data_IF_669664827502
#
_entry.id   IF_669664827502
#
_cell.length_a   1.000
_cell.length_b   1.000
_cell.length_c   1.000
_cell.angle_alpha   90.00
_cell.angle_beta   90.00
_cell.angle_gamma   90.00
#
_symmetry.space_group_name_H-M   'P 1'
#
loop_
_entity.id
_entity.type
_entity.pdbx_description
1 polymer ?
#
# COMPACT_ATOMS: atom_id res chain seq x y z
N UNK A 1 -22.14 42.75 -29.70
CA UNK A 1 -22.65 43.36 -28.56
C UNK A 1 -21.87 42.77 -27.46
N UNK A 2 -21.34 43.43 -26.55
CA UNK A 2 -19.87 43.62 -26.19
C UNK A 2 -19.47 42.50 -24.76
N UNK A 3 -18.25 41.94 -24.83
CA UNK A 3 -18.14 41.12 -23.56
C UNK A 3 -17.50 42.00 -22.58
N UNK A 4 -17.97 41.23 -21.42
CA UNK A 4 -17.57 42.35 -19.84
C UNK A 4 -16.20 41.84 -19.48
N UNK A 5 -15.12 42.72 -19.36
CA UNK A 5 -13.97 42.61 -19.11
C UNK A 5 -14.12 43.08 -17.78
N UNK A 6 -12.81 42.18 -17.41
CA UNK A 6 -12.49 41.43 -15.62
C UNK A 6 -11.31 42.77 -15.33
N UNK A 7 -12.07 43.11 -14.31
CA UNK A 7 -10.84 44.30 -13.06
C UNK A 7 -10.53 43.61 -12.64
N UNK A 8 -9.11 43.53 -12.12
CA UNK A 8 -7.69 43.39 -11.65
C UNK A 8 -7.73 44.79 -10.54
N UNK A 9 -8.21 45.31 -9.15
CA UNK A 9 -7.79 45.67 -8.65
C UNK A 9 -6.50 45.45 -7.16
N UNK A 10 -5.79 45.82 -7.31
CA UNK A 10 -4.88 45.44 -6.23
C UNK A 10 -4.71 46.36 -5.40
N UNK A 11 -5.05 46.53 -4.07
CA UNK A 11 -4.35 47.69 -2.87
C UNK A 11 -3.72 47.38 -2.10
N UNK A 12 -2.73 47.31 -1.60
CA UNK A 12 -1.47 46.81 -0.51
C UNK A 12 -1.46 48.24 0.36
N UNK A 13 -1.59 48.07 1.74
CA UNK A 13 -1.42 49.51 3.11
C UNK A 13 -2.05 48.73 3.84
N UNK A 14 -2.37 49.23 5.11
CA UNK A 14 -1.14 49.52 5.81
C UNK A 14 -1.52 48.82 7.47
N UNK A 15 0.11 48.55 7.71
CA UNK A 15 0.34 48.10 9.61
C UNK A 15 -0.11 49.73 10.15
N UNK A 16 -0.36 49.45 11.52
CA UNK A 16 0.13 49.39 12.40
C UNK A 16 -0.52 49.82 13.99
N UNK A 17 -0.29 48.92 15.08
CA UNK A 17 -0.20 49.25 16.39
C UNK A 17 -1.29 49.73 17.47
N UNK A 18 -0.92 49.41 18.52
CA UNK A 18 -1.33 49.67 20.16
C UNK A 18 -2.55 49.57 20.61
N UNK A 19 -2.75 48.90 21.40
CA UNK A 19 -2.38 48.74 23.14
C UNK A 19 -2.17 47.83 23.89
N UNK A 20 -0.84 47.85 24.56
CA UNK A 20 -0.72 46.61 25.80
C UNK A 20 -1.39 47.99 27.24
N UNK A 21 -1.81 47.25 28.31
CA UNK A 21 -2.02 47.84 29.29
C UNK A 21 -2.57 46.02 30.28
N UNK A 22 -1.71 45.95 31.41
CA UNK A 22 -0.78 46.45 32.03
C UNK A 22 -0.22 45.52 33.13
N UNK A 23 0.94 45.47 33.84
CA UNK A 23 1.27 45.32 34.90
C UNK A 23 0.52 44.76 36.15
N UNK A 24 0.81 44.07 36.92
CA UNK A 24 2.46 44.02 37.97
C UNK A 24 2.95 42.63 38.47
N UNK A 25 4.08 42.74 39.30
CA UNK A 25 4.96 41.41 39.38
C UNK A 25 4.18 40.73 40.75
N UNK A 26 4.49 39.73 41.41
CA UNK A 26 5.07 38.81 42.75
C UNK A 26 6.54 38.02 42.33
N UNK A 27 7.54 38.55 42.99
CA UNK A 27 8.80 37.90 43.04
C UNK A 27 8.59 37.09 44.34
N UNK A 28 8.84 36.18 44.25
CA UNK A 28 8.78 35.58 45.99
C UNK A 28 10.17 35.44 46.37
N UNK A 29 10.82 35.62 46.62
CA UNK A 29 12.74 35.60 47.13
C UNK A 29 12.28 33.93 47.89
N UNK A 30 13.75 33.26 47.36
CA UNK A 30 13.89 31.99 47.71
C UNK A 30 15.10 32.60 49.01
N UNK A 31 14.91 31.84 50.28
CA UNK A 31 16.40 31.87 51.24
C UNK A 31 17.08 30.44 50.62
N UNK A 32 18.58 30.43 50.10
CA UNK A 32 19.35 29.54 49.81
C UNK A 32 20.66 30.19 50.51
N UNK A 33 20.62 28.91 51.64
CA UNK A 33 21.95 28.60 52.90
C UNK A 33 23.04 28.68 51.61
N UNK A 34 24.32 29.61 52.33
CA UNK A 34 25.63 28.99 51.92
C UNK A 34 26.21 28.23 52.04
N UNK A 35 27.79 27.65 51.51
CA UNK A 35 27.85 26.24 51.51
C UNK A 35 28.42 25.42 52.41
N UNK A 36 28.01 24.11 52.70
CA UNK A 36 28.66 22.85 53.17
C UNK A 36 29.88 22.63 52.39
N UNK A 37 31.25 22.21 52.47
CA UNK A 37 32.15 21.80 52.41
C UNK A 37 32.35 20.40 51.56
N UNK A 38 33.21 20.06 50.60
CA UNK A 38 32.67 18.81 49.53
C UNK A 38 33.63 17.71 50.36
N UNK A 39 33.37 16.43 50.23
CA UNK A 39 34.21 15.73 50.56
C UNK A 39 34.60 14.73 49.61
N UNK A 40 35.61 15.13 49.28
CA UNK A 40 36.06 14.64 47.91
C UNK A 40 36.45 13.05 48.11
N UNK A 41 35.53 12.06 47.85
CA UNK A 41 36.07 10.82 46.92
C UNK A 41 35.35 10.30 45.61
N UNK A 42 35.58 10.11 44.75
CA UNK A 42 35.41 9.73 43.66
C UNK A 42 35.31 7.74 43.66
N UNK A 43 33.71 7.34 43.63
CA UNK A 43 33.65 5.95 43.27
C UNK A 43 34.42 5.49 41.88
N UNK A 44 35.27 5.02 41.60
CA UNK A 44 35.60 4.69 40.20
C UNK A 44 35.43 3.34 40.19
N UNK A 45 33.86 2.87 40.25
CA UNK A 45 33.67 2.03 39.67
C UNK A 45 31.95 1.85 38.78
N UNK A 46 32.18 2.44 37.55
CA UNK A 46 31.04 2.31 37.20
C UNK A 46 30.35 1.35 36.82
N UNK A 47 29.31 0.32 37.04
CA UNK A 47 28.44 -0.54 37.02
C UNK A 47 28.65 -1.14 35.37
N UNK A 48 29.17 -2.23 35.51
CA UNK A 48 29.41 -2.84 34.02
C UNK A 48 28.40 -3.39 33.10
N UNK A 49 27.55 -3.49 34.16
CA UNK A 49 26.16 -4.03 33.78
C UNK A 49 25.17 -3.47 32.61
N UNK A 50 25.04 -3.51 31.43
CA UNK A 50 24.13 -2.86 30.85
C UNK A 50 23.00 -3.20 31.03
N UNK A 51 21.79 -2.69 30.94
CA UNK A 51 20.17 -2.60 31.51
C UNK A 51 20.11 -3.97 30.81
N UNK A 52 19.90 -4.71 31.71
CA UNK A 52 19.25 -6.53 31.03
C UNK A 52 17.79 -5.95 30.94
N UNK A 53 17.21 -5.59 29.71
CA UNK A 53 16.25 -5.18 29.39
C UNK A 53 15.11 -6.51 29.57
N UNK A 54 14.08 -5.69 30.31
CA UNK A 54 12.97 -6.94 30.58
C UNK A 54 12.83 -8.07 29.33
N UNK A 55 12.68 -9.51 29.45
CA UNK A 55 12.52 -10.27 28.30
C UNK A 55 11.42 -9.68 28.03
N UNK A 56 11.12 -9.57 26.10
CA UNK A 56 10.01 -9.35 25.77
C UNK A 56 8.46 -10.42 26.13
N UNK A 57 7.35 -9.94 26.51
CA UNK A 57 6.15 -10.92 26.48
C UNK A 57 6.07 -11.58 25.70
N UNK A 58 6.86 -13.45 26.05
CA UNK A 58 6.64 -14.26 25.09
C UNK A 58 5.23 -14.19 24.44
N UNK A 59 4.60 -13.73 23.37
CA UNK A 59 3.68 -13.46 22.47
C UNK A 59 3.72 -15.10 22.33
N UNK A 60 2.36 -15.77 23.08
CA UNK A 60 1.91 -16.80 22.24
C UNK A 60 0.86 -16.89 21.10
N UNK A 61 1.32 -17.09 20.08
CA UNK A 61 0.80 -17.40 18.92
C UNK A 61 -0.77 -18.25 19.11
N UNK A 62 -1.80 -17.60 18.63
CA UNK A 62 -2.72 -18.68 18.54
C UNK A 62 -2.31 -20.10 17.66
N UNK A 63 -2.85 -21.01 17.76
CA UNK A 63 -3.15 -21.92 17.13
C UNK A 63 -3.34 -22.08 15.65
N UNK A 64 -2.55 -22.05 14.65
CA UNK A 64 -2.91 -21.31 12.77
C UNK A 64 -2.42 -20.38 12.71
N UNK A 65 -1.78 -19.57 13.81
CA UNK A 65 -1.46 -18.14 12.84
C UNK A 65 -0.51 -17.86 12.26
N UNK A 66 0.06 -17.28 11.37
CA UNK A 66 1.21 -16.70 10.72
C UNK A 66 1.64 -16.36 11.81
N UNK A 67 3.09 -16.87 12.14
CA UNK A 67 3.88 -15.89 13.13
C UNK A 67 5.37 -15.63 11.95
N UNK A 68 5.99 -14.27 12.28
CA UNK A 68 7.25 -13.89 11.91
C UNK A 68 8.15 -14.73 12.52
N UNK A 69 9.28 -15.49 12.32
CA UNK A 69 10.31 -15.57 12.79
C UNK A 69 11.52 -14.94 12.77
N UNK A 70 12.25 -14.65 14.10
CA UNK A 70 13.46 -13.93 13.92
C UNK A 70 14.22 -14.58 13.35
N UNK A 71 15.12 -14.15 12.62
CA UNK A 71 16.40 -14.26 11.62
C UNK A 71 17.19 -13.24 11.40
N UNK A 72 18.62 -13.72 11.41
CA UNK A 72 19.39 -12.91 11.47
C UNK A 72 20.54 -12.59 10.41
N UNK A 73 19.77 -12.84 9.20
CA UNK A 73 20.18 -12.22 7.87
C UNK A 73 18.56 -12.65 7.33
N UNK A 74 18.82 -11.20 6.39
CA UNK A 74 16.79 -10.92 5.67
C UNK A 74 17.37 -11.77 4.35
N UNK A 75 16.30 -12.27 4.05
CA UNK A 75 16.63 -13.23 2.32
C UNK A 75 16.51 -11.92 1.58
N UNK A 76 16.82 -12.83 0.41
CA UNK A 76 16.78 -11.67 -0.76
C UNK A 76 15.55 -11.51 -1.60
N UNK A 77 15.47 -10.93 -1.87
CA UNK A 77 13.44 -10.30 -2.95
C UNK A 77 13.82 -10.45 -4.04
N UNK A 78 13.54 -11.86 -4.60
CA UNK A 78 14.10 -12.38 -5.80
C UNK A 78 13.19 -13.58 -6.01
N UNK A 79 11.68 -13.79 -5.11
CA UNK A 79 10.91 -14.49 -4.81
C UNK A 79 11.44 -15.98 -4.95
N UNK A 80 12.37 -16.36 -4.48
CA UNK A 80 13.19 -17.88 -4.31
C UNK A 80 12.81 -17.59 -3.08
N UNK A 81 12.61 -19.18 -3.03
CA UNK A 81 12.17 -19.68 -1.18
C UNK A 81 13.43 -20.43 -0.69
N UNK A 82 14.77 -20.52 -1.38
CA UNK A 82 15.92 -21.20 -1.21
C UNK A 82 17.02 -20.57 -0.13
N UNK A 83 16.24 -19.12 0.26
CA UNK A 83 17.06 -18.79 1.50
C UNK A 83 17.24 -19.44 2.85
N UNK A 84 18.07 -19.54 3.30
CA UNK A 84 18.25 -20.27 4.87
C UNK A 84 16.99 -19.57 5.78
N UNK A 85 16.90 -18.29 5.63
CA UNK A 85 16.11 -17.31 6.69
C UNK A 85 14.33 -18.08 6.52
N UNK A 86 14.27 -18.61 5.71
CA UNK A 86 13.13 -19.90 5.40
C UNK A 86 12.93 -20.65 5.70
N UNK A 87 13.67 -21.29 6.35
CA UNK A 87 14.17 -22.97 6.83
C UNK A 87 13.66 -22.87 7.92
N UNK A 88 13.43 -22.38 8.87
CA UNK A 88 12.59 -22.57 10.11
C UNK A 88 11.33 -21.70 10.20
N UNK A 89 10.71 -21.18 9.56
CA UNK A 89 9.73 -20.03 9.20
C UNK A 89 8.66 -20.96 9.16
N UNK A 90 7.41 -20.88 9.79
CA UNK A 90 6.20 -21.48 10.00
C UNK A 90 5.40 -21.41 8.81
N UNK A 91 4.70 -22.27 7.92
CA UNK A 91 4.43 -22.28 6.72
C UNK A 91 2.32 -22.50 6.55
N UNK A 92 2.12 -21.07 6.67
CA UNK A 92 0.36 -21.18 6.47
C UNK A 92 -0.18 -21.44 5.73
N UNK A 93 -1.12 -22.40 5.43
CA UNK A 93 -1.73 -23.01 3.95
C UNK A 93 -3.51 -21.99 4.32
N UNK A 94 -3.51 -21.02 3.15
CA UNK A 94 -4.84 -20.32 2.76
C UNK A 94 -5.47 -20.50 1.94
N UNK A 95 -6.49 -21.14 2.03
CA UNK A 95 -7.65 -21.82 0.74
C UNK A 95 -8.19 -20.63 0.47
N UNK A 96 -7.65 -20.16 -1.26
CA UNK A 96 -8.40 -19.24 -1.58
C UNK A 96 -9.53 -19.91 -2.87
N UNK A 97 -11.01 -19.52 -2.38
CA UNK A 97 -12.27 -19.60 -3.31
C UNK A 97 -12.93 -18.76 -3.94
N UNK A 98 -13.87 -19.46 -5.22
CA UNK A 98 -15.05 -18.30 -4.78
C UNK A 98 -14.45 -17.48 -6.24
N UNK A 99 -13.61 -17.34 -7.28
CA UNK A 99 -12.80 -16.83 -7.87
C UNK A 99 -13.89 -17.04 -9.53
N UNK A 100 -13.51 -16.04 -10.28
CA UNK A 100 -14.12 -16.22 -11.28
C UNK A 100 -13.61 -18.12 -12.13
N UNK A 101 -14.83 -18.15 -12.79
CA UNK A 101 -15.18 -19.20 -13.34
C UNK A 101 -15.22 -20.96 -12.23
N UNK A 102 -15.49 -20.51 -10.93
CA UNK A 102 -15.40 -21.03 -9.76
C UNK A 102 -13.63 -21.32 -9.61
N UNK A 103 -12.74 -20.69 -9.80
CA UNK A 103 -11.25 -20.84 -9.25
C UNK A 103 -11.12 -20.95 -8.20
N UNK A 104 -10.45 -21.76 -7.77
CA UNK A 104 -9.97 -22.20 -6.02
C UNK A 104 -8.36 -22.33 -6.28
N UNK A 105 -7.70 -21.79 -5.45
CA UNK A 105 -6.22 -22.51 -5.03
C UNK A 105 -5.92 -22.35 -3.46
N UNK A 106 -4.80 -22.84 -3.17
CA UNK A 106 -4.36 -23.21 -1.98
C UNK A 106 -3.42 -21.98 -2.11
N UNK A 107 -2.86 -21.20 -1.40
CA UNK A 107 -1.94 -19.86 -0.93
C UNK A 107 -1.24 -20.47 -0.12
N UNK A 108 0.34 -20.83 0.03
CA UNK A 108 1.35 -20.77 1.08
C UNK A 108 1.84 -19.57 1.49
N UNK A 109 1.64 -19.17 2.65
CA UNK A 109 2.65 -17.79 3.54
C UNK A 109 3.30 -18.55 4.54
N UNK A 110 4.27 -17.80 4.52
CA UNK A 110 6.02 -17.84 5.57
C UNK A 110 6.03 -16.30 6.03
N UNK A 111 6.54 -16.25 7.20
CA UNK A 111 7.20 -14.72 7.75
C UNK A 111 7.57 -14.96 8.72
N UNK A 112 9.33 -13.97 8.14
CA UNK A 112 10.04 -13.64 8.88
C UNK A 112 10.55 -12.74 9.18
N UNK A 113 11.46 -11.76 10.04
CA UNK A 113 11.94 -10.67 10.46
C UNK A 113 13.26 -10.41 10.47
N UNK A 114 13.74 -9.19 10.65
CA UNK A 114 15.75 -9.30 10.48
C UNK A 114 15.40 -7.77 11.07
N UNK A 115 15.73 -7.35 12.06
CA UNK A 115 16.08 -6.01 12.64
C UNK A 115 14.48 -5.23 12.82
N UNK A 116 14.13 -4.22 12.03
CA UNK A 116 12.90 -3.39 11.89
C UNK A 116 11.61 -3.91 10.40
N UNK A 117 12.31 -5.23 9.63
CA UNK A 117 11.80 -5.08 8.87
C UNK A 117 11.06 -6.64 8.76
N UNK A 118 10.02 -6.78 8.63
CA UNK A 118 9.32 -7.73 8.22
C UNK A 118 9.09 -8.66 6.90
N UNK A 119 9.11 -9.89 6.74
CA UNK A 119 9.04 -10.32 5.37
C UNK A 119 8.13 -11.44 5.12
N UNK A 120 7.48 -11.61 4.17
CA UNK A 120 6.57 -12.22 3.79
C UNK A 120 6.96 -13.20 2.17
N UNK A 121 6.92 -14.46 2.06
CA UNK A 121 6.92 -15.21 1.47
C UNK A 121 5.25 -15.59 0.65
N UNK A 122 4.71 -15.19 0.13
CA UNK A 122 3.37 -15.93 -0.88
C UNK A 122 3.68 -16.50 -1.67
N UNK A 123 3.07 -17.65 -1.93
CA UNK A 123 3.00 -18.82 -3.14
C UNK A 123 1.83 -19.38 -3.11
N UNK A 124 1.30 -19.64 -4.96
CA UNK A 124 0.26 -19.95 -5.01
C UNK A 124 0.60 -20.84 -6.26
N UNK A 125 -0.51 -21.84 -7.03
CA UNK A 125 -0.70 -22.16 -8.41
C UNK A 125 -1.41 -20.96 -9.03
N UNK A 126 -0.68 -20.75 -9.86
CA UNK A 126 -1.53 -20.28 -11.37
C UNK A 126 -0.90 -20.78 -12.85
N UNK A 127 -1.94 -21.01 -12.89
CA UNK A 127 -2.40 -21.61 -14.19
C UNK A 127 -2.19 -20.68 -15.43
N UNK A 128 -1.93 -19.52 -15.03
CA UNK A 128 -2.20 -18.41 -16.06
C UNK A 128 -1.25 -17.31 -16.10
N UNK A 129 -0.75 -17.11 -14.90
CA UNK A 129 0.87 -16.68 -14.60
C UNK A 129 0.68 -14.92 -15.59
N UNK A 130 -0.54 -14.30 -14.98
CA UNK A 130 -1.10 -13.07 -15.43
C UNK A 130 -0.18 -12.16 -15.68
N UNK A 131 0.78 -11.92 -16.24
CA UNK A 131 1.61 -10.49 -16.68
C UNK A 131 1.02 -9.62 -18.05
N UNK A 132 -0.36 -9.68 -18.11
CA UNK A 132 -0.81 -8.81 -18.91
C UNK A 132 -1.96 -7.34 -18.37
N UNK A 133 -1.82 -6.25 -18.50
CA UNK A 133 -2.90 -5.24 -17.97
C UNK A 133 -3.47 -4.44 -19.00
N UNK A 134 -4.37 -5.03 -20.04
CA UNK A 134 -4.84 -3.95 -20.87
C UNK A 134 -3.69 -3.73 -21.97
N UNK A 135 -2.93 -4.52 -22.40
CA UNK A 135 -1.81 -4.53 -23.25
C UNK A 135 -2.47 -3.49 -24.54
N UNK A 136 -1.46 -3.01 -25.32
CA UNK A 136 -1.72 -2.43 -26.78
C UNK A 136 -1.08 -3.71 -27.67
N UNK A 137 -1.91 -4.31 -29.07
CA UNK A 137 -1.73 -5.14 -29.43
C UNK A 137 -1.89 -4.46 -31.16
N UNK A 138 -0.55 -4.87 -31.68
CA UNK A 138 -0.70 -4.24 -33.01
C UNK A 138 -1.30 -5.12 -33.93
N UNK A 139 -2.53 -4.84 -34.81
CA UNK A 139 -3.17 -5.75 -35.76
C UNK A 139 -2.60 -5.85 -37.11
N UNK A 140 -2.94 -7.04 -37.67
CA UNK A 140 -2.62 -7.07 -39.00
C UNK A 140 -2.38 -5.44 -40.60
N UNK A 141 -3.51 -5.01 -40.17
CA UNK A 141 -3.24 -3.95 -40.41
C UNK A 141 -2.24 -2.95 -40.16
N UNK A 142 -1.41 -2.65 -39.15
CA UNK A 142 -0.68 -1.92 -38.83
C UNK A 142 -1.47 -1.09 -37.85
N UNK A 143 -2.60 -0.99 -37.60
CA UNK A 143 -3.60 -0.14 -36.79
C UNK A 143 -2.74 -0.70 -35.00
N UNK A 144 -3.43 -0.27 -33.85
CA UNK A 144 -3.15 -0.81 -32.60
C UNK A 144 -4.75 -0.30 -32.20
N UNK A 145 -5.14 -1.69 -31.23
CA UNK A 145 -5.81 -1.64 -30.50
C UNK A 145 -5.80 -2.07 -29.20
N UNK A 146 -6.38 -1.55 -27.90
CA UNK A 146 -6.43 -1.29 -26.63
C UNK A 146 -6.69 -2.94 -26.45
N UNK A 147 -6.10 -4.04 -26.03
CA UNK A 147 -7.05 -5.18 -25.89
C UNK A 147 -7.86 -4.74 -24.49
N UNK A 148 -9.26 -5.45 -24.39
CA UNK A 148 -10.10 -5.10 -23.53
C UNK A 148 -11.12 -6.27 -23.05
N UNK A 149 -11.59 -6.40 -21.81
CA UNK A 149 -12.82 -7.52 -21.88
C UNK A 149 -14.13 -6.91 -22.50
N UNK A 150 -14.59 -7.26 -23.14
CA UNK A 150 -15.72 -6.75 -23.73
C UNK A 150 -16.98 -7.22 -22.39
N UNK A 151 -17.09 -7.91 -21.49
CA UNK A 151 -17.86 -7.98 -20.66
C UNK A 151 -17.17 -7.40 -19.50
N UNK A 152 -16.29 -6.57 -19.00
CA UNK A 152 -15.72 -5.76 -17.92
C UNK A 152 -17.33 -4.50 -18.25
N UNK A 153 -17.95 -4.65 -17.02
CA UNK A 153 -19.38 -3.85 -16.67
C UNK A 153 -18.42 -2.80 -15.11
N UNK A 154 -17.37 -2.54 -14.98
CA UNK A 154 -16.52 -2.01 -13.96
C UNK A 154 -15.85 -2.27 -12.71
N UNK A 155 -14.43 -3.15 -13.07
CA UNK A 155 -13.39 -3.40 -12.30
C UNK A 155 -13.81 -5.01 -11.74
N UNK A 156 -14.04 -5.44 -13.38
CA UNK A 156 -14.50 -7.42 -13.57
C UNK A 156 -13.89 -7.83 -14.61
N UNK A 157 -12.81 -6.76 -14.99
CA UNK A 157 -12.22 -7.20 -16.38
C UNK A 157 -11.15 -8.72 -15.78
N UNK A 158 -11.50 -9.74 -16.42
CA UNK A 158 -11.06 -11.25 -15.83
C UNK A 158 -10.26 -12.08 -17.32
N UNK A 159 -9.88 -10.75 -17.89
CA UNK A 159 -9.33 -11.65 -19.48
C UNK A 159 -8.15 -10.68 -20.04
N UNK A 160 -8.26 -9.23 -19.61
CA UNK A 160 -6.56 -8.80 -19.70
C UNK A 160 -6.11 -7.99 -18.76
N UNK A 161 -6.18 -9.08 -17.73
CA UNK A 161 -5.85 -8.20 -16.32
C UNK A 161 -4.94 -9.03 -15.50
N UNK A 162 -3.64 -8.44 -14.65
CA UNK A 162 -2.66 -8.36 -14.02
C UNK A 162 -3.10 -9.62 -12.74
N UNK A 163 -2.14 -10.58 -12.93
CA UNK A 163 -2.32 -11.32 -11.19
C UNK A 163 -1.88 -10.01 -10.05
N UNK A 164 -2.52 -10.48 -8.95
CA UNK A 164 -2.59 -9.31 -7.72
C UNK A 164 -2.87 -10.23 -6.83
N UNK A 165 -2.56 -9.80 -5.81
CA UNK A 165 -3.24 -10.04 -4.54
C UNK A 165 -3.36 -9.16 -3.11
N UNK A 166 -4.00 -9.06 -2.08
CA UNK A 166 -3.86 -7.66 -1.24
C UNK A 166 -3.92 -8.69 -0.01
N UNK A 167 -3.11 -7.97 1.36
CA UNK A 167 -3.24 -8.21 2.77
C UNK A 167 -4.22 -7.24 3.23
N UNK A 168 -4.88 -7.64 4.23
CA UNK A 168 -5.58 -6.70 4.99
C UNK A 168 -5.32 -6.69 6.22
N UNK A 169 -5.22 -6.03 7.13
CA UNK A 169 -5.05 -5.92 8.43
C UNK A 169 -6.08 -4.74 9.73
N UNK A 170 -6.73 -5.42 10.36
CA UNK A 170 -7.56 -4.15 11.17
C UNK A 170 -6.33 -3.25 11.86
N UNK A 171 -6.38 -1.76 11.69
CA UNK A 171 -5.96 -0.90 12.36
C UNK A 171 -6.38 -0.53 13.88
N UNK A 172 -5.71 -0.99 15.29
CA UNK A 172 -6.05 -0.63 16.42
C UNK A 172 -7.60 -1.52 16.63
N UNK A 173 -7.75 -2.66 16.18
CA UNK A 173 -8.47 -3.39 16.11
C UNK A 173 -9.60 -3.04 16.46
N UNK A 174 -10.21 -1.85 15.55
CA UNK A 174 -11.19 -1.08 15.64
C UNK A 174 -12.49 -2.02 14.63
N UNK A 175 -11.79 -2.90 13.19
CA UNK A 175 -12.93 -3.23 12.98
C UNK A 175 -13.71 -4.25 13.56
N UNK A 176 -15.34 -4.76 13.82
CA UNK A 176 -15.91 -5.15 14.48
C UNK A 176 -15.65 -6.73 13.55
N UNK A 177 -15.13 -7.72 14.49
CA UNK A 177 -15.60 -8.97 13.75
C UNK A 177 -14.53 -9.24 12.93
N UNK A 178 -13.56 -8.61 12.68
CA UNK A 178 -12.33 -9.02 12.52
C UNK A 178 -11.42 -10.13 12.25
N UNK A 179 -11.18 -10.64 13.75
CA UNK A 179 -10.39 -11.65 14.18
C UNK A 179 -11.64 -12.96 13.66
N UNK A 180 -13.21 -13.26 13.30
CA UNK A 180 -13.86 -14.14 13.57
C UNK A 180 -13.40 -14.25 11.48
N UNK A 181 -14.15 -13.27 11.07
CA UNK A 181 -14.27 -12.96 9.57
C UNK A 181 -12.72 -12.77 8.43
N UNK A 182 -12.20 -12.43 9.00
CA UNK A 182 -11.28 -11.66 8.53
C UNK A 182 -11.71 -10.70 7.80
N UNK A 183 -10.94 -10.20 6.23
CA UNK A 183 -11.65 -9.11 5.62
C UNK A 183 -12.83 -9.43 4.58
N UNK A 184 -13.24 -10.03 5.34
CA UNK A 184 -15.06 -10.25 4.68
C UNK A 184 -15.74 -9.96 5.54
N UNK A 185 -15.24 -9.15 6.71
CA UNK A 185 -16.77 -8.04 7.33
C UNK A 185 -16.63 -7.04 6.61
N UNK A 186 -16.03 -6.97 5.46
CA UNK A 186 -16.34 -5.28 4.81
C UNK A 186 -16.62 -5.24 3.60
N UNK A 187 -16.66 -7.00 3.30
CA UNK A 187 -17.00 -7.20 1.72
C UNK A 187 -18.52 -7.11 1.69
N UNK A 188 -19.49 -6.69 0.70
CA UNK A 188 -20.47 -5.45 0.80
C UNK A 188 -20.98 -6.32 -1.23
N UNK A 189 -20.54 -7.77 -1.05
CA UNK A 189 -21.30 -8.38 -2.21
C UNK A 189 -22.73 -8.26 -3.08
N UNK A 190 -22.68 -7.99 -4.15
CA UNK A 190 -23.97 -7.84 -4.83
C UNK A 190 -24.31 -6.24 -4.88
N UNK A 191 -24.42 -5.04 -3.94
CA UNK A 191 -24.41 -4.05 -3.69
C UNK A 191 -23.98 -3.21 -5.48
N UNK A 192 -24.71 -2.40 -6.10
CA UNK A 192 -24.41 -1.76 -7.32
C UNK A 192 -23.58 -2.82 -8.24
N UNK A 193 -24.30 -4.02 -8.56
CA UNK A 193 -24.40 -4.89 -9.50
C UNK A 193 -24.12 -4.76 -10.87
N UNK A 194 -25.15 -3.67 -11.74
CA UNK A 194 -24.77 -2.95 -12.75
C UNK A 194 -23.59 -2.58 -13.03
N UNK A 195 -23.17 -1.81 -12.04
CA UNK A 195 -21.35 -1.03 -12.27
C UNK A 195 -20.61 -1.52 -11.38
N UNK A 196 -20.36 -2.71 -10.63
CA UNK A 196 -19.60 -2.92 -9.49
C UNK A 196 -19.89 -4.31 -9.18
N UNK A 197 -20.06 -5.84 -10.26
CA UNK A 197 -20.47 -6.89 -9.96
C UNK A 197 -20.34 -7.74 -8.91
N UNK A 198 -19.04 -7.39 -8.58
CA UNK A 198 -18.48 -7.78 -7.23
C UNK A 198 -18.59 -7.70 -5.39
N UNK A 199 -19.30 -6.35 -6.23
CA UNK A 199 -19.75 -5.46 -4.87
C UNK A 199 -18.68 -4.34 -4.52
N UNK A 200 -18.64 -4.23 -2.99
CA UNK A 200 -17.74 -2.33 -2.84
C UNK A 200 -17.42 -3.54 -1.28
N UNK A 201 -16.10 -2.55 -1.19
CA UNK A 201 -15.22 -3.06 0.10
C UNK A 201 -15.44 -1.37 1.31
N UNK A 202 -15.72 -1.83 2.12
CA UNK A 202 -15.81 -0.67 3.13
C UNK A 202 -16.10 -1.15 4.74
N UNK A 203 -15.94 -0.62 5.51
CA UNK A 203 -15.93 -0.86 6.75
C UNK A 203 -17.59 -0.44 7.27
N UNK A 204 -18.49 -1.01 8.40
CA UNK A 204 -19.39 -0.99 8.19
C UNK A 204 -20.01 0.73 9.61
N UNK A 205 -18.91 0.96 10.26
CA UNK A 205 -18.99 2.24 11.19
C UNK A 205 -17.71 3.33 11.02
N UNK A 206 -18.11 4.08 11.19
CA UNK A 206 -17.28 5.33 11.12
C UNK A 206 -16.30 4.82 12.52
N UNK A 207 -14.82 5.34 12.29
CA UNK A 207 -13.74 5.34 12.93
C UNK A 207 -13.18 3.50 12.56
N UNK A 208 -14.00 2.74 11.89
CA UNK A 208 -12.82 1.46 11.65
C UNK A 208 -12.34 1.46 10.63
N UNK A 209 -10.84 1.27 10.85
CA UNK A 209 -10.26 0.95 9.77
C UNK A 209 -9.17 0.08 9.36
N UNK A 210 -8.93 0.08 8.42
CA UNK A 210 -7.88 -1.17 7.74
C UNK A 210 -6.91 -0.83 7.32
N UNK A 211 -6.13 -1.54 7.32
CA UNK A 211 -4.55 -1.11 6.25
C UNK A 211 -4.61 -2.46 5.56
N UNK A 212 -4.28 -1.75 4.06
CA UNK A 212 -4.30 -2.61 2.82
C UNK A 212 -2.93 -2.63 2.14
N UNK A 213 -2.31 -3.66 1.99
CA UNK A 213 -1.06 -3.60 1.18
C UNK A 213 -1.38 -4.00 0.20
N UNK A 214 -1.60 -4.13 -1.58
CA UNK A 214 -1.47 -4.22 -2.62
C UNK A 214 -0.54 -4.37 -3.73
N UNK A 215 -0.25 -5.98 -3.87
CA UNK A 215 0.58 -6.07 -4.64
C UNK A 215 -0.01 -6.24 -6.59
N UNK A 216 0.84 -6.02 -7.27
CA UNK A 216 -0.10 -6.25 -8.60
C UNK A 216 1.31 -6.42 -9.94
N UNK A 217 1.20 -7.16 -10.33
CA UNK A 217 2.43 -7.78 -11.13
C UNK A 217 3.21 -7.14 -12.08
N UNK A 218 1.78 -6.17 -12.87
CA UNK A 218 2.18 -5.45 -14.55
C UNK A 218 2.48 -4.08 -13.63
N UNK A 219 2.05 -3.58 -12.85
CA UNK A 219 1.86 -1.90 -12.29
C UNK A 219 2.63 -2.01 -10.76
N UNK A 220 3.29 -3.14 -10.20
CA UNK A 220 4.00 -3.14 -8.94
C UNK A 220 4.86 -4.15 -8.83
N UNK A 221 5.71 -4.45 -9.45
CA UNK A 221 6.44 -5.74 -9.60
C UNK A 221 7.59 -5.76 -7.98
N UNK A 222 8.20 -4.34 -8.06
CA UNK A 222 8.44 -4.05 -7.18
C UNK A 222 8.78 -3.39 -5.68
N UNK A 223 7.49 -3.09 -5.92
CA UNK A 223 6.68 -2.07 -4.56
C UNK A 223 5.52 -2.31 -4.35
N UNK A 224 4.89 -2.73 -3.11
CA UNK A 224 3.54 -2.82 -3.02
C UNK A 224 2.90 -1.54 -2.77
N UNK A 225 1.69 -1.33 -3.14
CA UNK A 225 1.18 -0.18 -3.25
C UNK A 225 0.44 -0.14 -1.61
N UNK A 226 0.66 0.88 -0.98
CA UNK A 226 0.26 0.98 0.68
C UNK A 226 -1.39 1.87 0.11
N UNK A 227 -2.45 1.12 0.80
CA UNK A 227 -3.83 1.92 0.82
C UNK A 227 -4.71 1.62 2.49
N UNK A 228 -5.68 1.92 2.74
CA UNK A 228 -6.23 1.95 3.28
C UNK A 228 -8.17 1.53 3.24
N UNK A 229 -8.34 1.20 4.59
CA UNK A 229 -10.37 1.13 4.11
C UNK A 229 -10.90 2.08 5.45
N UNK A 230 -11.80 2.35 4.73
CA UNK A 230 -12.79 3.17 5.81
C UNK A 230 -14.59 2.72 5.47
N UNK A 231 -14.85 3.25 5.92
CA UNK A 231 -16.53 3.27 5.76
C UNK A 231 -16.89 3.71 4.96
N UNK A 232 -16.50 4.73 3.63
CA UNK A 232 -16.96 5.43 2.77
C UNK A 232 -17.81 4.67 2.01
N UNK A 233 -19.37 4.86 1.69
CA UNK A 233 -20.29 4.03 0.98
C UNK A 233 -19.64 4.43 -0.61
N UNK A 234 -20.30 3.76 -1.19
CA UNK A 234 -20.17 3.71 -2.91
C UNK A 234 -20.77 5.08 -3.16
N UNK A 235 -20.55 6.12 -3.91
CA UNK A 235 -21.14 6.87 -4.46
C UNK A 235 -20.29 6.80 -6.38
N UNK A 236 -21.12 7.13 -7.03
CA UNK A 236 -20.61 6.94 -8.45
C UNK A 236 -19.96 7.71 -9.31
N UNK A 237 -19.98 9.42 -8.32
CA UNK A 237 -19.46 10.68 -8.49
C UNK A 237 -18.29 10.85 -7.49
N UNK A 238 -17.96 10.83 -6.32
CA UNK A 238 -17.35 11.36 -5.42
C UNK A 238 -16.57 10.28 -4.53
N UNK A 239 -16.90 8.75 -4.82
CA UNK A 239 -16.52 7.40 -4.17
C UNK A 239 -16.66 6.47 -5.06
N UNK A 240 -16.35 6.14 -6.22
CA UNK A 240 -16.13 4.93 -6.89
C UNK A 240 -15.73 3.51 -6.60
N UNK A 241 -14.70 3.95 -5.28
CA UNK A 241 -14.12 2.82 -4.85
C UNK A 241 -14.24 2.62 -3.56
N UNK A 242 -15.74 3.26 -3.18
CA UNK A 242 -16.65 3.19 -1.81
C UNK A 242 -15.19 3.28 -0.54
N UNK A 243 -14.75 2.26 0.27
CA UNK A 243 -14.28 2.91 1.18
C UNK A 243 -12.83 2.41 1.19
N UNK A 244 -12.32 1.72 -0.40
CA UNK A 244 -10.98 1.45 -0.49
C UNK A 244 -10.15 2.86 -0.57
N UNK A 245 -9.54 3.28 -0.13
CA UNK A 245 -8.03 4.45 -0.83
C UNK A 245 -6.85 4.33 -0.68
N UNK A 246 -6.51 4.93 -1.48
CA UNK A 246 -4.46 4.74 -1.59
C UNK A 246 -4.10 6.02 -0.42
N UNK A 247 -2.82 5.54 0.24
CA UNK A 247 -2.42 6.35 0.98
C UNK A 247 -1.75 7.84 0.54
N UNK A 248 -1.32 8.84 -0.07
CA UNK A 248 -0.62 9.92 0.13
C UNK A 248 0.35 9.15 -0.91
N UNK A 249 1.16 9.82 -2.20
CA UNK A 249 2.38 9.07 -2.63
C UNK A 249 3.32 10.20 -2.59
N UNK A 250 4.39 9.35 -2.08
CA UNK A 250 5.06 9.89 -1.57
C UNK A 250 7.07 9.31 -2.41
N UNK A 251 5.94 8.36 -3.18
CA UNK A 251 6.92 7.85 -4.35
C UNK A 251 6.66 6.71 -5.10
N UNK A 252 7.62 6.38 -5.88
CA UNK A 252 7.09 5.35 -7.16
C UNK A 252 6.21 5.84 -8.20
N UNK A 253 5.24 4.58 -7.94
CA UNK A 253 4.11 4.44 -9.12
C UNK A 253 4.12 3.94 -10.66
N UNK A 254 3.33 3.80 -11.35
CA UNK A 254 3.39 3.70 -12.96
C UNK A 254 2.08 4.71 -13.28
N UNK A 255 2.64 4.23 -15.02
CA UNK A 255 1.30 5.29 -15.80
C UNK A 255 0.69 3.98 -16.88
N UNK A 256 -0.32 4.61 -17.22
CA UNK A 256 -0.31 3.57 -18.87
C UNK A 256 1.18 4.29 -20.16
N UNK A 257 1.01 3.02 -20.77
CA UNK A 257 1.89 3.60 -21.75
C UNK A 257 1.20 3.77 -22.91
N UNK A 258 0.45 5.59 -23.22
CA UNK A 258 -0.16 5.87 -24.11
C UNK A 258 0.52 6.84 -24.43
N UNK A 259 0.22 7.43 -25.77
CA UNK A 259 0.28 8.88 -26.08
C UNK A 259 -0.70 9.86 -25.55
N UNK A 260 -0.18 11.46 -25.55
CA UNK A 260 -1.07 12.07 -24.87
C UNK A 260 -2.77 12.58 -25.56
N UNK A 261 -2.80 11.79 -26.43
CA UNK A 261 -4.03 12.04 -26.99
C UNK A 261 -4.65 10.42 -26.27
N UNK A 262 -3.97 9.35 -25.85
CA UNK A 262 -4.50 8.31 -25.73
C UNK A 262 -5.17 7.58 -26.34
N UNK A 263 -4.45 7.27 -27.90
CA UNK A 263 -5.07 6.54 -28.65
C UNK A 263 -3.86 5.46 -29.34
N UNK A 264 -2.79 5.75 -29.26
CA UNK A 264 -1.47 4.39 -29.00
C UNK A 264 -0.85 4.46 -27.91
N UNK A 265 0.15 3.43 -28.41
CA UNK A 265 1.11 3.21 -27.43
C UNK A 265 2.27 4.35 -27.26
N UNK A 266 2.78 4.62 -26.66
CA UNK A 266 3.81 5.60 -26.67
C UNK A 266 5.16 5.35 -26.84
N UNK A 267 5.55 4.25 -26.00
CA UNK A 267 7.10 3.82 -25.23
C UNK A 267 7.02 2.18 -25.69
N UNK A 268 8.13 1.52 -26.41
CA UNK A 268 8.63 0.28 -26.09
C UNK A 268 10.12 0.33 -25.48
N UNK A 269 10.17 -0.96 -25.35
CA UNK A 269 11.74 -1.08 -24.61
C UNK A 269 12.50 -2.24 -25.32
N UNK A 270 14.19 -2.19 -24.83
CA UNK A 270 14.68 -3.77 -25.30
C UNK A 270 14.25 -4.67 -24.75
N UNK A 271 13.91 -4.78 -23.67
CA UNK A 271 13.56 -6.11 -22.88
C UNK A 271 12.07 -6.47 -23.03
N UNK A 272 11.31 -5.74 -23.81
CA UNK A 272 10.21 -6.29 -24.26
C UNK A 272 10.22 -7.19 -25.47
N UNK A 273 9.16 -8.55 -25.22
CA UNK A 273 9.39 -9.55 -26.12
C UNK A 273 7.68 -9.09 -27.24
N UNK A 274 8.24 -8.64 -28.55
CA UNK A 274 7.11 -8.45 -29.01
C UNK A 274 5.57 -9.05 -29.47
N UNK A 275 6.38 -10.47 -29.44
CA UNK A 275 5.20 -11.67 -30.03
C UNK A 275 4.45 -12.23 -28.63
N UNK A 276 5.01 -11.74 -27.27
CA UNK A 276 4.47 -12.30 -26.38
C UNK A 276 4.01 -11.26 -25.35
N UNK A 277 4.65 -10.15 -25.39
CA UNK A 277 4.63 -8.75 -24.51
C UNK A 277 5.30 -8.58 -23.21
N UNK A 278 5.82 -9.94 -22.90
CA UNK A 278 6.55 -9.95 -22.01
C UNK A 278 7.61 -8.46 -21.57
N UNK A 279 7.56 -8.58 -20.17
CA UNK A 279 7.50 -8.91 -19.09
C UNK A 279 5.99 -8.23 -18.57
N UNK A 280 5.07 -7.26 -20.02
CA UNK A 280 4.31 -6.90 -19.84
C UNK A 280 4.25 -4.89 -19.57
N UNK A 281 5.29 -4.82 -18.41
CA UNK A 281 5.70 -3.34 -18.60
C UNK A 281 6.82 -3.10 -19.16
N UNK A 282 7.33 -1.69 -18.83
CA UNK A 282 8.55 -0.81 -19.27
C UNK A 282 9.04 0.21 -17.87
N UNK A 283 10.13 -0.32 -17.88
CA UNK A 283 10.67 0.20 -16.86
C UNK A 283 11.20 1.76 -17.38
N UNK A 284 11.31 2.69 -16.58
CA UNK A 284 11.41 4.24 -17.10
C UNK A 284 12.68 4.69 -17.72
N UNK A 285 13.75 3.87 -16.90
CA UNK A 285 14.95 3.75 -17.43
C UNK A 285 15.20 2.55 -18.81
N UNK A 286 14.31 2.36 -18.93
CA UNK A 286 14.59 1.91 -20.45
C UNK A 286 13.63 2.38 -21.63
N UNK A 287 12.57 3.42 -21.38
CA UNK A 287 11.95 3.45 -21.91
C UNK A 287 12.47 4.14 -23.68
N UNK A 288 12.00 3.66 -24.77
CA UNK A 288 12.51 3.86 -26.12
C UNK A 288 11.00 4.86 -26.50
N UNK A 289 11.21 5.73 -27.35
CA UNK A 289 9.85 5.82 -27.98
C UNK A 289 10.01 5.00 -29.35
N UNK A 290 8.38 4.54 -29.34
CA UNK A 290 7.55 3.43 -30.66
C UNK A 290 7.39 3.77 -31.59
N UNK A 291 7.96 3.28 -32.63
CA UNK A 291 7.60 3.41 -34.13
C UNK A 291 5.87 3.05 -34.34
N UNK A 292 5.33 3.83 -33.98
CA UNK A 292 3.47 3.49 -34.20
C UNK A 292 3.19 3.22 -35.60
N UNK A 293 3.92 3.24 -36.92
CA UNK A 293 3.44 2.76 -37.84
C UNK A 293 3.68 1.52 -37.83
#
# INVERSE_FOLDING_TARGET
>A
MQKPTYLISLLILTSLIVAACGGSPTATTAPTQAPTEVPTELPTEAPTEAPTEPPAPTLEAPEGALVAYPVDAAPTLDGVADDEAWASAGETTISVTGGANNFSTDATLKAVYSGDTVYFLLSYADPSESWFRSPWQKQEDGSWALVTDPNDKGGDNNTAYEDKFSMIWSIEDSIQGFETTGCFVACHAGENSDVKPYGNKYTNAEGELGDIWHWKSVRNDGQIDDQYLDSTRFDAENAREAGRKSDANDGGGYVNNATEDGTLPAFTSPAVDPATGAPGYILDSEKTELDQA
#
